data_IF_313747982813
#
_entry.id   IF_313747982813
#
_cell.length_a   1.000
_cell.length_b   1.000
_cell.length_c   1.000
_cell.angle_alpha   90.00
_cell.angle_beta   90.00
_cell.angle_gamma   90.00
#
_symmetry.space_group_name_H-M   'P 1'
#
loop_
_entity.id
_entity.type
_entity.pdbx_description
1 polymer ?
#
# COMPACT_ATOMS: atom_id res chain seq x y z
N UNK A 1 0.04 -16.14 -14.55
CA UNK A 1 -1.83 -15.97 -15.02
C UNK A 1 -2.15 -14.90 -15.17
N UNK A 2 -3.15 -14.14 -15.47
CA UNK A 2 -3.44 -13.02 -14.91
C UNK A 2 -4.70 -13.17 -13.89
N UNK A 3 -5.15 -14.40 -13.60
CA UNK A 3 -5.86 -14.91 -12.55
C UNK A 3 -4.63 -14.68 -11.14
N UNK A 4 -4.05 -15.17 -11.07
CA UNK A 4 -2.97 -14.93 -9.81
C UNK A 4 -2.69 -13.47 -10.24
N UNK A 5 -1.87 -13.11 -11.22
CA UNK A 5 -2.13 -11.51 -10.86
C UNK A 5 -3.72 -10.64 -10.00
N UNK A 6 -4.44 -11.24 -11.00
CA UNK A 6 -5.64 -10.48 -9.62
C UNK A 6 -5.75 -10.73 -8.52
N UNK A 7 -5.70 -12.14 -8.26
CA UNK A 7 -5.59 -12.57 -6.80
C UNK A 7 -4.66 -11.96 -5.75
N UNK A 8 -3.36 -11.93 -6.27
CA UNK A 8 -2.36 -11.21 -5.31
C UNK A 8 -2.48 -10.17 -4.79
N UNK A 9 -2.95 -9.10 -6.28
CA UNK A 9 -3.74 -7.94 -6.27
C UNK A 9 -4.48 -7.56 -4.90
N UNK A 10 -5.58 -8.29 -5.08
CA UNK A 10 -7.17 -8.47 -3.84
C UNK A 10 -6.41 -8.61 -2.71
N UNK A 11 -5.81 -9.65 -2.28
CA UNK A 11 -4.99 -9.68 -1.22
C UNK A 11 -4.42 -8.53 -0.99
N UNK A 12 -3.06 -8.41 -1.72
CA UNK A 12 -2.60 -6.93 -1.48
C UNK A 12 -3.42 -5.98 -0.50
N UNK A 13 -4.30 -5.64 -1.62
CA UNK A 13 -5.16 -4.03 -1.19
C UNK A 13 -5.96 -4.30 0.60
N UNK A 14 -6.25 -6.30 0.16
CA UNK A 14 -7.21 -6.64 2.17
C UNK A 14 -5.87 -6.21 3.03
N UNK A 15 -4.78 -6.55 2.81
CA UNK A 15 -3.75 -6.40 3.82
C UNK A 15 -3.48 -4.73 3.87
N UNK A 16 -3.31 -4.10 2.73
CA UNK A 16 -3.09 -2.97 3.04
C UNK A 16 -4.24 -1.90 3.86
N UNK A 17 -5.31 -2.33 3.76
CA UNK A 17 -6.70 -1.33 4.08
C UNK A 17 -6.54 -1.72 6.03
N UNK A 18 -6.51 -3.23 5.70
CA UNK A 18 -6.41 -3.55 7.07
C UNK A 18 -5.06 -3.23 8.05
N UNK A 19 -4.13 -2.56 7.62
CA UNK A 19 -3.13 -2.18 7.93
C UNK A 19 -3.40 -0.64 8.35
N UNK A 20 -4.11 -0.17 7.31
CA UNK A 20 -4.68 1.53 8.10
C UNK A 20 -5.71 1.79 8.92
N UNK A 21 -6.37 0.73 8.71
CA UNK A 21 -7.37 0.89 10.13
C UNK A 21 -7.03 0.01 11.35
N UNK A 22 -5.91 -1.08 11.75
CA UNK A 22 -5.27 -0.88 12.86
C UNK A 22 -4.53 -0.05 13.14
N UNK A 23 -3.71 1.10 12.44
CA UNK A 23 -2.73 1.41 12.58
C UNK A 23 -3.45 2.91 12.90
N UNK A 24 -4.33 3.46 11.76
CA UNK A 24 -4.92 4.57 12.15
C UNK A 24 -6.54 4.89 12.63
N UNK A 25 -7.39 3.83 12.78
CA UNK A 25 -8.54 3.21 13.08
C UNK A 25 -9.44 3.97 12.04
N UNK A 26 -8.96 4.31 10.49
CA UNK A 26 -9.54 4.23 9.61
C UNK A 26 -9.88 3.58 8.73
N UNK A 27 -11.44 3.60 8.29
CA UNK A 27 -11.83 1.72 7.75
C UNK A 27 -12.07 2.90 6.27
N UNK A 28 -11.33 2.24 5.35
CA UNK A 28 -10.90 2.05 3.62
C UNK A 28 -11.03 0.95 2.67
N UNK A 29 -11.87 0.98 1.67
CA UNK A 29 -12.10 -0.30 0.97
C UNK A 29 -11.04 -0.37 0.71
N UNK A 30 -10.76 -2.09 0.44
CA UNK A 30 -9.57 -2.34 0.04
C UNK A 30 -9.13 -1.92 -1.84
N UNK A 31 -10.11 -1.92 -2.50
CA UNK A 31 -10.84 -1.38 -3.55
C UNK A 31 -10.49 0.23 -3.57
N UNK A 32 -9.95 0.76 -2.41
CA UNK A 32 -10.20 2.82 -2.40
C UNK A 32 -8.74 2.76 -2.18
N UNK A 33 -8.12 1.52 -1.56
CA UNK A 33 -5.98 1.81 -0.99
C UNK A 33 -5.61 2.13 -2.25
N UNK A 34 -4.80 3.45 -2.38
CA UNK A 34 -3.71 4.21 -3.12
C UNK A 34 -2.66 3.87 -2.28
N UNK A 35 -1.76 3.54 -3.61
CA UNK A 35 0.19 3.99 -3.26
C UNK A 35 0.58 4.93 -2.81
N UNK A 36 0.21 6.06 -3.56
CA UNK A 36 0.33 7.45 -3.94
C UNK A 36 -1.50 8.31 -3.42
N UNK A 37 -1.54 8.21 -2.21
CA UNK A 37 -2.53 8.97 -1.88
C UNK A 37 -2.44 10.22 -2.33
N UNK A 38 -3.60 11.12 -2.52
CA UNK A 38 -3.16 12.57 -2.32
C UNK A 38 -3.72 13.47 -1.43
N UNK A 39 -3.40 14.68 -0.86
CA UNK A 39 -3.92 15.52 0.24
C UNK A 39 -5.25 15.23 0.81
N UNK A 40 -6.19 14.77 0.03
CA UNK A 40 -7.17 15.07 0.45
C UNK A 40 -7.47 13.82 0.88
N UNK A 41 -7.00 12.67 0.68
CA UNK A 41 -7.04 10.78 1.25
C UNK A 41 -6.65 11.18 2.59
N UNK A 42 -7.46 10.34 3.76
CA UNK A 42 -7.17 10.48 5.26
C UNK A 42 -5.79 9.80 5.79
N UNK A 43 -4.98 9.75 4.46
CA UNK A 43 -3.89 8.97 4.95
C UNK A 43 -2.75 8.72 4.38
N UNK A 44 -1.52 8.95 4.76
CA UNK A 44 -0.22 8.89 3.70
C UNK A 44 0.82 7.45 4.14
N UNK A 45 1.66 7.56 3.47
CA UNK A 45 2.36 6.55 3.72
C UNK A 45 3.97 6.56 4.38
N UNK A 46 4.30 6.23 5.35
CA UNK A 46 5.60 6.65 5.90
C UNK A 46 7.07 5.43 5.48
N UNK A 47 7.79 5.43 4.48
CA UNK A 47 8.49 4.84 4.10
C UNK A 47 9.83 4.93 5.08
N UNK A 48 10.36 3.70 5.57
CA UNK A 48 11.95 3.64 6.62
C UNK A 48 12.78 3.43 5.50
N UNK A 49 14.02 4.96 5.96
CA UNK A 49 15.30 4.84 5.66
C UNK A 49 15.78 3.15 4.51
N UNK A 50 15.66 2.45 5.43
CA UNK A 50 16.12 0.96 4.98
C UNK A 50 16.00 0.57 3.41
N UNK A 51 14.26 0.72 2.72
CA UNK A 51 13.73 0.33 1.94
C UNK A 51 13.47 1.55 0.63
N UNK A 52 13.96 2.89 1.44
CA UNK A 52 13.54 4.03 0.74
C UNK A 52 13.46 4.04 -0.71
N UNK A 53 14.59 3.21 -1.58
CA UNK A 53 14.90 3.34 -2.81
C UNK A 53 14.30 2.31 -3.41
N UNK A 54 13.47 0.99 -3.01
CA UNK A 54 12.64 0.47 -4.12
C UNK A 54 11.53 0.68 -3.48
N UNK A 55 10.96 1.14 -2.08
CA UNK A 55 9.25 1.59 -2.16
C UNK A 55 9.45 2.53 -2.75
N UNK A 56 10.41 3.74 -2.66
CA UNK A 56 9.61 5.16 -3.54
C UNK A 56 9.35 4.45 -4.82
N UNK A 57 10.04 3.88 -5.40
CA UNK A 57 9.71 3.60 -7.17
C UNK A 57 8.33 2.94 -7.37
N UNK A 58 8.30 1.61 -6.41
CA UNK A 58 6.84 1.13 -5.91
C UNK A 58 5.48 2.38 -5.79
N UNK A 59 5.61 3.13 -4.67
CA UNK A 59 4.75 4.23 -4.93
C UNK A 59 4.45 5.20 -5.63
N UNK A 60 5.53 5.25 -6.58
CA UNK A 60 5.07 6.11 -7.55
C UNK A 60 3.96 5.49 -8.52
N UNK A 61 3.58 4.43 -8.66
CA UNK A 61 2.81 4.01 -9.76
C UNK A 61 1.32 3.63 -8.87
N UNK A 62 0.40 3.62 -9.97
CA UNK A 62 -1.12 3.02 -9.19
C UNK A 62 -0.75 1.44 -8.75
N UNK A 63 -1.65 0.86 -7.90
CA UNK A 63 -1.79 -0.57 -7.56
C UNK A 63 -2.14 -1.27 -8.87
N UNK A 64 -2.94 -1.02 -9.72
CA UNK A 64 -3.27 -1.34 -10.77
C UNK A 64 -2.62 -1.73 -12.05
N UNK A 65 -1.07 -1.00 -11.92
CA UNK A 65 0.06 -0.75 -12.56
C UNK A 65 1.31 -1.67 -12.36
N UNK A 66 0.74 -2.31 -10.88
CA UNK A 66 2.12 -3.04 -10.62
C UNK A 66 2.24 -4.56 -11.42
N UNK A 67 3.64 -5.10 -11.09
CA UNK A 67 3.78 -6.92 -11.08
C UNK A 67 3.47 -7.30 -10.02
N UNK A 68 3.38 -8.53 -10.18
CA UNK A 68 3.43 -9.82 -9.35
C UNK A 68 4.35 -9.45 -7.88
N UNK A 69 5.52 -9.18 -8.57
CA UNK A 69 6.90 -9.21 -7.88
C UNK A 69 6.49 -8.08 -6.83
N UNK A 70 5.92 -6.60 -7.17
CA UNK A 70 5.55 -5.71 -6.47
C UNK A 70 4.05 -5.70 -5.21
N UNK A 71 3.40 -6.26 -5.94
CA UNK A 71 2.66 -7.27 -4.53
C UNK A 71 2.49 -7.82 -3.61
N UNK A 72 3.81 -8.67 -3.77
CA UNK A 72 4.56 -9.69 -2.83
C UNK A 72 5.02 -8.74 -1.61
N UNK A 73 6.15 -7.49 -2.28
CA UNK A 73 6.78 -6.78 -1.72
C UNK A 73 5.88 -5.98 -1.14
N UNK A 74 4.83 -5.22 -1.45
CA UNK A 74 3.81 -4.53 -0.31
C UNK A 74 3.13 -5.06 0.59
N UNK A 75 2.97 -6.72 0.49
CA UNK A 75 1.97 -7.27 1.79
C UNK A 75 3.13 -8.19 2.75
N UNK A 76 4.08 -8.10 2.17
CA UNK A 76 5.49 -9.12 2.89
C UNK A 76 5.92 -7.27 3.87
N UNK A 77 5.83 -6.29 3.70
CA UNK A 77 6.61 -4.96 4.12
C UNK A 77 6.11 -3.88 5.05
N UNK A 78 4.74 -4.29 4.56
CA UNK A 78 3.52 -3.52 5.19
C UNK A 78 3.74 -3.75 6.58
N UNK A 79 3.66 -2.58 7.40
CA UNK A 79 4.33 -2.36 9.19
C UNK A 79 5.64 -2.67 9.71
N UNK A 80 6.53 -2.82 8.07
CA UNK A 80 8.05 -3.43 8.77
C UNK A 80 8.57 -2.14 8.46
N UNK A 81 9.09 -2.15 6.13
CA UNK A 81 9.90 -1.45 6.34
C UNK A 81 8.31 0.13 5.98
N UNK A 82 7.57 -0.26 5.70
CA UNK A 82 6.40 1.35 5.14
C UNK A 82 5.15 1.40 6.52
N UNK A 83 4.66 2.16 6.81
CA UNK A 83 3.44 1.78 7.45
C UNK A 83 2.38 3.44 7.29
N UNK A 84 1.08 2.89 7.43
CA UNK A 84 -0.22 4.28 7.22
C UNK A 84 0.25 5.21 8.60
N UNK A 85 0.59 6.56 8.23
CA UNK A 85 0.32 7.53 8.68
C UNK A 85 -0.92 8.80 8.34
N UNK A 86 -1.11 9.40 9.39
CA UNK A 86 -2.50 10.39 9.73
C UNK A 86 -1.38 10.98 8.12
N UNK A 87 -2.50 11.37 7.09
CA UNK A 87 -2.65 12.59 6.44
C UNK A 87 -2.30 14.09 7.24
N UNK A 88 -0.70 14.51 7.07
CA UNK A 88 -1.44 15.85 8.01
C UNK A 88 -1.66 16.80 6.93
N UNK A 89 -2.99 16.88 7.56
CA UNK A 89 -4.09 18.43 7.43
C UNK A 89 -3.28 20.01 7.67
#
# INVERSE_FOLDING_TARGET
>A
SNVERRRLREECREKLSKHIQRRLNITIRPSEVRLNPSATDPYAWKILPEKEGLLSKIFSKNISEHSIGAYRELCEEVGITFEAVPSST
#
